data_IF_203073614124
#
_entry.id   IF_203073614124
#
_cell.length_a   1.000
_cell.length_b   1.000
_cell.length_c   1.000
_cell.angle_alpha   90.00
_cell.angle_beta   90.00
_cell.angle_gamma   90.00
#
_symmetry.space_group_name_H-M   'P 1'
#
loop_
_entity.id
_entity.type
_entity.pdbx_description
1 polymer ?
#
# COMPACT_ATOMS: atom_id res chain seq x y z
N UNK A 1 -21.85 4.81 3.73
CA UNK A 1 -21.29 5.42 5.15
C UNK A 1 -20.46 6.72 5.01
N UNK A 2 -20.37 7.68 6.04
CA UNK A 2 -19.10 8.19 6.11
C UNK A 2 -18.40 7.71 6.61
N UNK A 3 -16.71 8.25 5.79
CA UNK A 3 -15.36 7.59 6.29
C UNK A 3 -15.62 8.01 8.01
N UNK A 4 -15.95 9.66 8.52
CA UNK A 4 -15.82 10.20 9.54
C UNK A 4 -17.12 9.38 10.61
N UNK A 5 -17.66 7.98 9.94
CA UNK A 5 -18.62 7.37 11.34
C UNK A 5 -17.61 5.39 11.46
N UNK A 6 -16.57 5.75 11.59
CA UNK A 6 -15.80 4.68 11.63
C UNK A 6 -14.96 4.61 12.84
N UNK A 7 -14.95 3.96 13.58
CA UNK A 7 -14.08 4.38 14.94
C UNK A 7 -12.67 4.20 14.60
N UNK A 8 -11.59 5.49 14.17
CA UNK A 8 -10.35 5.30 13.94
C UNK A 8 -9.75 5.47 15.57
N UNK A 9 -9.39 4.26 15.68
CA UNK A 9 -7.83 3.75 16.76
C UNK A 9 -6.76 4.68 17.15
N UNK A 10 -6.12 4.94 15.69
CA UNK A 10 -4.65 5.60 15.53
C UNK A 10 -4.53 5.70 13.60
N UNK A 11 -3.66 6.91 13.37
CA UNK A 11 -2.97 7.54 12.53
C UNK A 11 -1.48 6.89 12.62
N UNK A 12 -0.88 6.26 11.23
CA UNK A 12 0.00 5.40 11.05
C UNK A 12 1.08 5.97 9.90
N UNK A 13 2.42 6.33 9.58
CA UNK A 13 2.78 6.88 8.89
C UNK A 13 3.60 5.85 8.21
N UNK A 14 4.07 4.63 8.84
CA UNK A 14 4.66 3.84 8.02
C UNK A 14 3.89 2.48 8.10
N UNK A 15 4.19 1.47 7.45
CA UNK A 15 3.58 0.38 7.16
C UNK A 15 3.73 -0.65 8.46
N UNK A 16 5.34 -0.36 8.66
CA UNK A 16 5.43 -1.52 9.82
C UNK A 16 5.23 -1.17 10.90
N UNK A 17 4.68 0.19 11.39
CA UNK A 17 3.77 0.65 12.65
C UNK A 17 2.32 0.40 12.60
N UNK A 18 1.73 0.07 11.28
CA UNK A 18 0.78 -1.03 10.98
C UNK A 18 0.47 -1.73 11.35
N UNK A 19 1.69 -2.87 11.24
CA UNK A 19 1.86 -3.99 11.25
C UNK A 19 2.00 -4.37 12.65
N UNK A 20 3.03 -3.71 13.25
CA UNK A 20 2.84 -4.16 14.76
C UNK A 20 1.87 -3.41 15.56
N UNK A 21 0.86 -2.61 15.33
CA UNK A 21 -0.27 -2.29 15.49
C UNK A 21 -1.17 -3.47 16.02
N UNK A 22 -1.31 -3.97 14.81
CA UNK A 22 -2.20 -5.08 14.37
C UNK A 22 -2.04 -6.61 15.09
N UNK A 23 -0.34 -6.85 15.36
CA UNK A 23 -0.49 -7.63 15.87
C UNK A 23 -0.71 -7.89 17.22
N UNK A 24 -0.60 -6.69 17.85
CA UNK A 24 -0.92 -6.67 19.15
C UNK A 24 -2.34 -6.19 19.79
N UNK A 25 -2.93 -5.52 18.60
CA UNK A 25 -4.33 -4.69 19.07
C UNK A 25 -5.25 -5.59 18.08
N UNK A 26 -6.51 -5.99 18.70
CA UNK A 26 -8.04 -6.49 18.41
C UNK A 26 -8.24 -5.35 17.62
N UNK A 27 -8.23 -4.90 15.80
CA UNK A 27 -8.34 -4.15 15.06
C UNK A 27 -8.20 -4.29 13.45
N UNK A 28 -8.39 -3.46 12.32
CA UNK A 28 -8.26 -3.97 11.32
C UNK A 28 -7.17 -2.70 10.57
N UNK A 29 -6.60 -3.29 9.94
CA UNK A 29 -6.19 -1.93 9.36
C UNK A 29 -5.65 -2.02 7.78
N UNK A 30 -5.80 -0.91 7.36
CA UNK A 30 -5.75 -0.56 5.69
C UNK A 30 -4.03 -0.49 5.44
N UNK A 31 -4.09 -1.51 4.71
CA UNK A 31 -2.52 -2.08 4.22
C UNK A 31 -2.53 -2.16 2.62
N UNK A 32 -1.16 -1.97 2.32
CA UNK A 32 -0.78 -2.73 0.61
C UNK A 32 -0.46 -4.61 0.95
N UNK A 33 -1.52 -5.11 0.21
CA UNK A 33 -1.06 -6.52 0.46
C UNK A 33 -0.22 -6.90 0.00
N UNK A 34 0.79 -6.45 -0.90
CA UNK A 34 2.20 -6.89 -1.15
C UNK A 34 3.05 -6.53 -0.06
N UNK A 35 2.62 -5.58 1.02
CA UNK A 35 3.68 -5.07 2.13
C UNK A 35 2.96 -6.27 3.19
N UNK A 36 2.36 -6.96 3.36
CA UNK A 36 2.15 -8.00 4.49
C UNK A 36 1.94 -9.22 3.86
N UNK A 37 2.92 -9.61 2.39
CA UNK A 37 3.30 -11.63 2.00
C UNK A 37 3.73 -12.08 2.60
N UNK A 38 4.82 -11.82 3.89
CA UNK A 38 5.14 -12.83 5.07
C UNK A 38 3.61 -12.98 5.77
N UNK A 39 3.40 -12.33 6.34
CA UNK A 39 2.38 -12.09 7.64
C UNK A 39 0.94 -12.84 6.90
N UNK A 40 0.96 -12.97 5.60
CA UNK A 40 0.03 -13.87 4.96
C UNK A 40 0.01 -15.04 4.99
N UNK A 41 1.29 -15.47 4.83
CA UNK A 41 1.98 -16.11 4.18
C UNK A 41 2.01 -17.21 5.66
N UNK A 42 2.37 -16.93 6.61
CA UNK A 42 2.46 -17.15 8.03
C UNK A 42 1.44 -17.53 9.08
N UNK A 43 0.11 -16.76 8.08
CA UNK A 43 -1.16 -16.27 8.88
C UNK A 43 -1.45 -15.97 9.85
N UNK A 44 -0.29 -15.06 10.24
CA UNK A 44 -0.32 -13.90 11.21
C UNK A 44 -1.41 -12.76 11.26
N UNK A 45 -1.44 -12.63 9.83
CA UNK A 45 -2.85 -11.40 9.30
C UNK A 45 -3.73 -12.27 8.03
N UNK A 46 -4.86 -11.66 7.89
CA UNK A 46 -5.60 -12.63 6.97
C UNK A 46 -6.50 -10.99 6.22
N UNK A 47 -6.64 -11.26 4.94
CA UNK A 47 -7.18 -10.43 3.99
C UNK A 47 -9.22 -10.26 4.52
N UNK A 48 -9.09 -9.04 4.90
CA UNK A 48 -11.04 -8.79 4.70
C UNK A 48 -11.41 -8.73 3.16
N UNK A 49 -11.87 -9.08 2.86
CA UNK A 49 -12.64 -8.53 1.55
C UNK A 49 -14.15 -7.71 1.45
N UNK A 50 -13.79 -6.32 1.32
CA UNK A 50 -15.26 -5.47 1.12
C UNK A 50 -15.60 -5.53 0.04
N UNK A 51 -17.05 -6.06 -0.21
CA UNK A 51 -17.66 -5.81 -1.30
C UNK A 51 -18.18 -4.77 -1.95
N UNK A 52 -17.65 -4.61 -3.06
CA UNK A 52 -18.43 -2.85 -3.94
C UNK A 52 -17.49 -2.24 -3.38
N UNK A 53 -16.29 -2.44 -2.57
CA UNK A 53 -15.22 -1.11 -2.41
C UNK A 53 -14.18 -1.30 -3.20
N UNK A 54 -13.68 -1.48 -4.09
CA UNK A 54 -12.11 -1.81 -4.82
C UNK A 54 -11.42 -0.49 -4.11
N UNK A 55 -10.35 -0.80 -3.67
CA UNK A 55 -9.09 0.11 -3.44
C UNK A 55 -8.08 -0.21 -4.77
N UNK A 56 -8.28 0.53 -5.65
CA UNK A 56 -7.23 0.93 -6.71
C UNK A 56 -6.17 2.05 -6.52
N UNK A 57 -4.96 1.86 -6.77
CA UNK A 57 -3.88 2.74 -6.73
C UNK A 57 -3.13 2.49 -8.16
N UNK A 58 -3.17 4.33 -8.54
CA UNK A 58 -1.81 4.13 -9.68
C UNK A 58 -0.77 4.32 -8.58
N UNK A 59 -0.07 4.27 -9.54
CA UNK A 59 1.83 4.74 -9.51
C UNK A 59 2.20 5.65 -10.56
N UNK A 60 2.94 6.85 -9.86
CA UNK A 60 3.22 7.44 -10.88
C UNK A 60 4.63 8.24 -10.65
N UNK A 61 5.29 8.51 -11.69
CA UNK A 61 6.86 9.24 -11.15
C UNK A 61 6.22 10.70 -11.58
N UNK A 62 7.00 10.99 -10.20
CA UNK A 62 7.02 12.55 -10.08
C UNK A 62 8.43 13.35 -10.19
N UNK A 63 8.54 14.18 -11.32
CA UNK A 63 9.74 14.66 -11.44
C UNK A 63 9.79 16.66 -12.37
N UNK A 64 10.97 16.82 -11.88
CA UNK A 64 10.58 18.42 -12.28
C UNK A 64 10.47 18.64 -13.49
N UNK A 65 9.91 19.87 -13.96
CA UNK A 65 9.37 19.95 -15.37
C UNK A 65 10.98 20.72 -15.59
N UNK A 66 11.05 19.93 -17.01
CA UNK A 66 12.37 20.74 -17.85
C UNK A 66 14.03 20.27 -17.29
N UNK A 67 13.78 18.60 -16.29
CA UNK A 67 14.86 17.95 -16.57
C UNK A 67 14.93 16.69 -17.33
N UNK A 68 15.47 16.82 -18.17
CA UNK A 68 16.18 16.07 -19.16
C UNK A 68 16.89 14.72 -18.58
N UNK A 69 16.29 13.60 -19.85
CA UNK A 69 16.96 12.28 -19.40
C UNK A 69 18.42 11.81 -19.19
N UNK A 70 18.16 10.64 -18.36
CA UNK A 70 19.67 9.89 -18.09
C UNK A 70 19.59 8.57 -17.26
N UNK A 71 19.95 7.93 -16.35
CA UNK A 71 19.91 6.54 -15.72
C UNK A 71 18.35 6.67 -14.84
N UNK A 72 17.83 7.79 -14.59
CA UNK A 72 15.98 8.33 -14.14
C UNK A 72 15.11 8.00 -15.01
N UNK A 73 15.56 8.17 -15.97
CA UNK A 73 14.67 7.41 -17.37
C UNK A 73 15.14 6.24 -17.81
N UNK A 74 15.80 5.23 -17.90
CA UNK A 74 16.35 4.56 -17.68
C UNK A 74 15.15 3.39 -16.92
N UNK A 75 15.46 3.80 -15.57
CA UNK A 75 14.52 3.45 -14.59
C UNK A 75 13.46 3.61 -14.54
N UNK A 76 12.84 4.61 -15.07
CA UNK A 76 11.69 4.72 -15.17
C UNK A 76 10.70 3.68 -16.22
N UNK A 77 11.61 3.74 -17.42
CA UNK A 77 11.45 2.39 -18.45
C UNK A 77 11.71 1.33 -18.11
N UNK A 78 12.16 0.69 -16.90
CA UNK A 78 12.46 -0.75 -16.52
C UNK A 78 10.96 -1.02 -15.76
N UNK A 79 11.27 0.12 -14.55
CA UNK A 79 9.45 0.00 -14.13
C UNK A 79 8.55 0.01 -15.05
N UNK A 80 8.24 0.61 -15.65
CA UNK A 80 6.94 0.83 -16.79
C UNK A 80 7.29 -1.05 -17.59
N UNK A 81 7.78 -1.24 -17.63
CA UNK A 81 8.42 -2.72 -18.49
C UNK A 81 7.82 -3.86 -17.41
N UNK A 82 8.24 -3.27 -16.40
CA UNK A 82 8.08 -4.52 -14.94
C UNK A 82 7.00 -4.03 -14.14
N UNK A 83 5.99 -3.60 -14.35
CA UNK A 83 4.40 -3.18 -13.49
C UNK A 83 3.64 -4.37 -13.60
N UNK A 84 4.07 -5.15 -14.71
CA UNK A 84 2.37 -6.08 -14.79
C UNK A 84 1.72 -6.72 -13.69
N UNK A 85 2.26 -6.34 -12.06
CA UNK A 85 1.98 -7.29 -11.52
C UNK A 85 2.09 -5.85 -10.06
N UNK A 86 1.56 -4.47 -10.19
CA UNK A 86 1.59 -3.83 -8.99
C UNK A 86 0.16 -3.32 -9.02
#
# INVERSE_FOLDING_TARGET
MKLSSLNVLLYLGSTESIKLFLEHTDCIGIVSIRSISRELLSGTFRVIEIKGMPMLREFCFAQPQGQESGLSQVLMQFAMHHNKKL
#
